data_IF_825766300804
#
_entry.id   IF_825766300804
#
_cell.length_a   1.000
_cell.length_b   1.000
_cell.length_c   1.000
_cell.angle_alpha   90.00
_cell.angle_beta   90.00
_cell.angle_gamma   90.00
#
_symmetry.space_group_name_H-M   'P 1'
#
loop_
_entity.id
_entity.type
_entity.pdbx_description
1 polymer ?
#
# COMPACT_ATOMS: atom_id res chain seq x y z
N UNK A 1 -23.52 16.28 -26.68
CA UNK A 1 -22.57 15.02 -26.27
C UNK A 1 -21.58 15.79 -25.54
N UNK A 2 -21.17 15.32 -24.57
CA UNK A 2 -20.05 15.74 -23.77
C UNK A 2 -18.56 14.95 -24.47
N UNK A 3 -17.88 16.07 -25.07
CA UNK A 3 -16.17 15.44 -26.20
C UNK A 3 -15.50 14.12 -25.43
N UNK A 4 -15.48 13.12 -26.23
CA UNK A 4 -15.17 11.81 -25.48
C UNK A 4 -13.45 12.20 -25.37
N UNK A 5 -13.02 11.98 -23.71
CA UNK A 5 -12.24 12.59 -23.11
C UNK A 5 -11.17 11.71 -24.31
N UNK A 6 -10.15 11.98 -24.71
CA UNK A 6 -9.54 11.28 -25.80
C UNK A 6 -8.26 11.35 -24.35
N UNK A 7 -7.59 10.02 -24.84
CA UNK A 7 -6.12 9.67 -24.15
C UNK A 7 -5.22 10.14 -24.79
N UNK A 8 -4.39 11.00 -24.00
CA UNK A 8 -2.74 11.63 -24.90
C UNK A 8 -1.78 11.12 -23.91
N UNK A 9 -0.49 11.65 -24.24
CA UNK A 9 0.57 11.07 -23.98
C UNK A 9 0.82 12.18 -22.00
N UNK A 10 0.22 12.59 -21.81
CA UNK A 10 0.02 13.59 -20.60
C UNK A 10 -0.69 13.15 -19.81
N UNK A 11 -1.75 12.17 -20.26
CA UNK A 11 -2.67 11.70 -19.08
C UNK A 11 -1.68 10.42 -18.93
N UNK A 12 -1.23 9.69 -19.86
CA UNK A 12 -0.16 8.55 -19.19
C UNK A 12 1.29 9.04 -18.47
N UNK A 13 1.58 10.45 -18.49
CA UNK A 13 2.40 10.65 -17.18
C UNK A 13 1.50 11.05 -16.15
N UNK A 14 0.75 11.65 -16.14
CA UNK A 14 -0.05 12.09 -14.94
C UNK A 14 -0.47 10.32 -14.29
N UNK A 15 -0.88 9.46 -15.05
CA UNK A 15 -1.22 8.28 -14.18
C UNK A 15 0.02 7.92 -13.80
N UNK A 16 1.15 7.67 -14.77
CA UNK A 16 2.58 7.29 -13.82
C UNK A 16 2.94 7.78 -12.86
N UNK A 17 2.33 9.50 -12.29
CA UNK A 17 2.38 9.81 -11.45
C UNK A 17 2.11 9.63 -10.04
N UNK A 18 0.12 9.63 -10.61
CA UNK A 18 -0.58 9.01 -9.57
C UNK A 18 -0.63 7.59 -8.87
N UNK A 19 -0.39 6.51 -9.87
CA UNK A 19 -0.50 5.18 -9.45
C UNK A 19 0.88 5.09 -8.55
N UNK A 20 1.58 5.12 -8.70
CA UNK A 20 3.05 5.63 -7.19
C UNK A 20 2.29 6.17 -6.09
N UNK A 21 1.04 6.66 -5.34
CA UNK A 21 0.67 7.07 -4.65
C UNK A 21 -0.03 5.91 -3.90
N UNK A 22 -0.39 4.71 -5.08
CA UNK A 22 -1.24 3.82 -4.34
C UNK A 22 -2.39 3.36 -4.46
N UNK A 23 -3.26 4.82 -5.16
CA UNK A 23 -4.67 4.96 -5.59
C UNK A 23 -5.19 3.58 -6.05
N UNK A 24 -6.63 3.33 -6.04
CA UNK A 24 -7.14 2.61 -5.92
C UNK A 24 -7.75 2.92 -7.83
N UNK A 25 -8.24 2.19 -8.82
CA UNK A 25 -8.69 3.06 -9.43
C UNK A 25 -9.76 3.83 -10.07
N UNK A 26 -10.52 3.16 -9.12
CA UNK A 26 -11.86 4.70 -8.94
C UNK A 26 -11.26 5.65 -8.29
N UNK A 27 -10.46 6.01 -7.61
CA UNK A 27 -9.61 7.06 -7.02
C UNK A 27 -8.87 7.64 -8.08
N UNK A 28 -8.19 7.11 -9.05
CA UNK A 28 -7.13 7.20 -10.42
C UNK A 28 -8.06 7.93 -10.96
N UNK A 29 -9.26 7.66 -11.47
CA UNK A 29 -10.44 7.83 -12.37
C UNK A 29 -10.50 8.84 -11.64
N UNK A 30 -11.08 9.27 -10.58
CA UNK A 30 -11.60 10.84 -9.80
C UNK A 30 -10.39 11.72 -9.92
N UNK A 31 -9.26 11.63 -9.58
CA UNK A 31 -7.95 12.56 -9.67
C UNK A 31 -8.05 12.82 -11.24
N UNK A 32 -8.10 11.61 -12.47
CA UNK A 32 -8.04 12.00 -13.95
C UNK A 32 -9.10 13.16 -14.19
N UNK A 33 -10.36 13.22 -13.44
CA UNK A 33 -11.73 13.41 -13.88
C UNK A 33 -12.63 12.91 -14.81
N UNK A 34 -12.17 11.51 -14.63
CA UNK A 34 -12.96 10.83 -15.99
C UNK A 34 -13.83 9.37 -15.52
N UNK A 35 -14.97 9.15 -16.01
CA UNK A 35 -15.52 8.30 -15.58
C UNK A 35 -14.69 6.46 -14.95
N UNK A 36 -14.74 5.80 -13.99
CA UNK A 36 -14.25 4.38 -13.93
C UNK A 36 -14.65 3.74 -15.30
N UNK A 37 -15.35 3.67 -15.79
CA UNK A 37 -15.81 3.46 -17.51
C UNK A 37 -14.87 3.51 -18.64
N UNK A 38 -14.37 5.10 -18.84
CA UNK A 38 -13.37 5.71 -19.01
C UNK A 38 -12.09 5.02 -19.12
N UNK A 39 -11.61 5.12 -18.01
CA UNK A 39 -10.76 4.48 -17.25
C UNK A 39 -10.42 2.75 -18.16
N UNK A 40 -11.34 2.26 -17.82
CA UNK A 40 -11.32 0.56 -18.26
C UNK A 40 -11.38 0.66 -19.69
N UNK A 41 -11.80 1.48 -20.77
CA UNK A 41 -12.02 1.57 -22.10
C UNK A 41 -10.58 1.61 -22.18
N UNK A 42 -9.59 2.97 -21.81
CA UNK A 42 -8.54 3.57 -21.98
C UNK A 42 -7.44 2.16 -21.58
N UNK A 43 -8.01 1.30 -20.58
CA UNK A 43 -7.01 -0.29 -20.49
C UNK A 43 -6.60 -1.02 -21.67
N UNK A 44 -8.46 -1.05 -22.06
CA UNK A 44 -8.26 -2.23 -23.15
C UNK A 44 -7.83 -1.32 -24.44
N UNK A 45 -7.33 -0.16 -24.85
CA UNK A 45 -7.38 0.01 -25.78
C UNK A 45 -5.54 0.75 -25.65
N UNK A 46 -4.93 0.89 -24.66
CA UNK A 46 -4.01 1.18 -24.76
C UNK A 46 -3.38 0.23 -23.36
N UNK A 47 -2.31 -0.18 -24.17
CA UNK A 47 -1.76 -1.54 -23.28
C UNK A 47 -0.47 -0.99 -22.20
N UNK A 48 0.00 0.00 -22.64
CA UNK A 48 1.24 0.50 -21.83
C UNK A 48 0.32 1.34 -20.42
N UNK A 49 -0.57 1.72 -20.63
CA UNK A 49 -1.43 2.15 -19.71
C UNK A 49 -1.67 1.13 -18.68
N UNK A 50 -2.11 0.16 -19.10
CA UNK A 50 -2.56 -1.03 -18.30
C UNK A 50 -1.33 -1.63 -17.78
N UNK A 51 -0.04 -1.88 -18.44
CA UNK A 51 1.24 -2.19 -17.64
C UNK A 51 1.62 -1.12 -16.18
N UNK A 52 1.48 0.23 -16.80
CA UNK A 52 1.74 1.37 -15.63
C UNK A 52 0.80 0.69 -14.52
N UNK A 53 -0.26 1.02 -14.52
CA UNK A 53 -1.39 0.41 -13.13
C UNK A 53 -0.76 -0.73 -12.54
N UNK A 54 -0.76 -2.05 -13.35
CA UNK A 54 -0.30 -3.37 -12.84
C UNK A 54 0.73 -3.23 -12.38
N UNK A 55 1.90 -2.99 -12.92
CA UNK A 55 3.33 -2.64 -12.13
C UNK A 55 3.13 -1.98 -10.80
N UNK A 56 2.53 -0.96 -11.13
CA UNK A 56 2.44 0.00 -9.19
C UNK A 56 1.32 -0.85 -8.42
N UNK A 57 0.19 -1.87 -9.32
CA UNK A 57 -0.35 -2.70 -8.34
C UNK A 57 0.32 -3.73 -7.11
N UNK A 58 1.11 -4.51 -8.03
CA UNK A 58 2.03 -5.61 -8.01
C UNK A 58 3.49 -4.59 -6.96
N UNK A 59 3.90 -3.57 -7.07
CA UNK A 59 4.36 -2.96 -5.56
C UNK A 59 4.13 -2.61 -4.74
N UNK A 60 2.83 -1.98 -4.49
CA UNK A 60 2.11 -2.32 -3.21
C UNK A 60 1.73 -3.75 -2.48
N UNK A 61 1.15 -4.23 -3.20
CA UNK A 61 1.14 -5.76 -3.02
C UNK A 61 2.49 -6.37 -2.41
N UNK A 62 3.65 -6.20 -3.01
CA UNK A 62 4.31 -6.98 -2.38
C UNK A 62 5.14 -6.35 -1.15
N UNK A 63 4.84 -4.53 -0.89
CA UNK A 63 5.26 -3.65 0.15
C UNK A 63 3.72 -4.12 1.47
N UNK A 64 2.55 -4.60 1.44
CA UNK A 64 2.26 -5.04 2.38
C UNK A 64 2.74 -6.78 2.62
N UNK A 65 2.53 -6.95 1.75
CA UNK A 65 3.47 -8.78 2.40
C UNK A 65 4.29 -8.47 3.16
N UNK A 66 5.46 -7.58 2.35
CA UNK A 66 6.55 -7.49 3.41
C UNK A 66 6.08 -7.05 4.94
N UNK A 67 5.33 -6.29 5.20
CA UNK A 67 4.75 -5.60 6.18
C UNK A 67 4.11 -6.65 6.97
N UNK A 68 2.81 -7.46 6.43
CA UNK A 68 2.30 -8.51 6.93
C UNK A 68 3.47 -9.38 7.49
N UNK A 69 4.39 -9.52 6.70
CA UNK A 69 5.45 -10.52 7.45
C UNK A 69 5.66 -10.27 8.48
N UNK A 70 6.80 -8.87 8.45
CA UNK A 70 7.30 -8.14 9.65
C UNK A 70 6.58 -8.52 10.78
N UNK A 71 4.84 -8.21 11.06
CA UNK A 71 4.22 -8.03 11.67
C UNK A 71 3.79 -9.56 12.28
N UNK A 72 3.92 -10.44 11.27
CA UNK A 72 3.61 -11.97 11.85
C UNK A 72 4.21 -11.98 12.13
N UNK A 73 6.04 -11.90 12.24
CA UNK A 73 7.43 -12.54 12.73
C UNK A 73 7.50 -11.69 13.80
N UNK A 74 7.22 -10.23 14.21
CA UNK A 74 7.34 -9.54 15.29
C UNK A 74 8.63 -8.62 14.60
N UNK A 75 9.40 -7.50 14.92
CA UNK A 75 10.11 -6.76 14.71
C UNK A 75 11.42 -5.87 15.74
N UNK A 76 12.15 -5.17 15.67
CA UNK A 76 12.56 -4.77 16.29
C UNK A 76 12.38 -3.23 15.13
N UNK A 77 12.30 -1.78 16.50
CA UNK A 77 12.97 -0.38 15.33
C UNK A 77 13.60 0.69 16.42
N UNK A 78 14.10 1.59 15.78
CA UNK A 78 14.76 2.73 16.89
C UNK A 78 13.64 3.77 16.59
N UNK A 79 13.23 3.94 17.49
CA UNK A 79 12.25 5.50 17.93
C UNK A 79 13.45 6.73 18.32
N UNK A 80 13.81 8.01 17.43
CA UNK A 80 14.43 8.98 17.94
C UNK A 80 13.05 9.98 18.74
N UNK A 81 13.57 10.31 19.87
CA UNK A 81 12.67 11.00 20.50
C UNK A 81 13.87 12.77 20.62
N UNK A 82 13.36 13.60 20.55
CA UNK A 82 14.08 15.02 20.35
C UNK A 82 13.80 15.63 21.92
N UNK A 83 14.94 15.24 22.82
CA UNK A 83 14.71 15.82 24.27
C UNK A 83 15.37 17.20 24.19
N UNK A 84 13.91 18.52 24.24
CA UNK A 84 14.57 19.79 24.41
C UNK A 84 15.16 19.67 25.78
N UNK A 85 16.58 20.51 25.79
CA UNK A 85 16.93 20.45 27.04
C UNK A 85 16.53 21.78 27.47
N UNK A 86 16.59 22.04 29.01
CA UNK A 86 15.51 23.24 29.74
C UNK A 86 16.18 24.97 29.44
N UNK A 87 17.69 24.89 28.91
CA UNK A 87 18.21 25.61 27.97
C UNK A 87 17.87 26.26 26.38
N UNK A 88 17.09 25.73 26.00
CA UNK A 88 16.47 25.88 24.92
C UNK A 88 17.83 25.83 23.57
N UNK A 89 18.95 26.09 24.50
CA UNK A 89 19.86 25.77 22.75
C UNK A 89 20.25 24.65 22.11
N UNK A 90 20.11 23.54 22.77
CA UNK A 90 20.30 21.77 22.29
C UNK A 90 19.31 20.59 22.39
N UNK A 91 18.90 20.70 21.34
CA UNK A 91 18.08 19.23 21.66
C UNK A 91 18.85 18.12 20.96
N UNK A 92 18.62 16.77 21.89
CA UNK A 92 18.80 16.00 21.94
C UNK A 92 18.67 14.57 21.39
N UNK A 93 18.77 13.96 20.63
CA UNK A 93 18.22 12.72 19.97
C UNK A 93 18.82 11.56 20.54
N UNK A 94 17.41 10.97 21.51
CA UNK A 94 17.82 9.77 22.21
C UNK A 94 17.57 9.06 20.84
N UNK A 95 17.98 8.00 20.76
CA UNK A 95 17.79 6.34 20.11
C UNK A 95 16.77 5.11 20.77
N UNK A 96 15.94 5.05 21.42
CA UNK A 96 15.58 3.86 21.69
C UNK A 96 14.94 2.81 21.14
N UNK A 97 15.58 1.76 21.35
CA UNK A 97 15.11 0.28 20.34
C UNK A 97 13.91 0.12 21.36
N UNK A 98 12.87 -0.25 20.11
CA UNK A 98 11.38 -0.48 20.91
C UNK A 98 11.11 -2.37 19.96
N UNK A 99 10.85 -3.31 20.54
CA UNK A 99 10.22 -4.62 20.00
C UNK A 99 8.55 -4.40 19.45
N UNK A 100 8.15 -4.88 18.29
CA UNK A 100 6.70 -4.84 18.07
C UNK A 100 7.17 -6.77 18.27
N UNK A 101 5.97 -7.31 19.13
CA UNK A 101 5.89 -8.15 19.31
C UNK A 101 4.96 -9.01 17.69
N UNK A 102 5.39 -10.42 18.01
CA UNK A 102 4.33 -11.24 16.56
C UNK A 102 2.87 -10.77 17.01
N UNK A 103 2.12 -10.50 16.00
CA UNK A 103 0.78 -9.90 15.99
C UNK A 103 0.35 -11.90 15.34
N UNK A 104 -0.91 -12.27 16.32
CA UNK A 104 -1.57 -13.40 16.29
C UNK A 104 -2.65 -13.26 15.16
N UNK A 105 -3.07 -12.39 14.84
CA UNK A 105 -4.20 -12.02 13.54
C UNK A 105 -3.33 -12.25 12.04
N UNK A 106 -1.85 -11.37 11.94
CA UNK A 106 -1.57 -11.53 11.15
C UNK A 106 -0.93 -12.91 10.41
N UNK A 107 -0.39 -13.57 11.86
CA UNK A 107 -0.04 -15.23 11.63
C UNK A 107 -1.25 -15.86 11.06
N UNK A 108 -2.19 -15.85 11.71
CA UNK A 108 -3.78 -16.78 11.24
C UNK A 108 -3.97 -16.71 10.25
N UNK A 109 -4.29 -15.36 9.51
CA UNK A 109 -4.57 -15.02 8.26
C UNK A 109 -3.39 -15.41 7.10
N UNK A 110 -2.27 -15.16 7.24
CA UNK A 110 -1.38 -15.85 7.16
C UNK A 110 -1.19 -17.27 6.50
N UNK A 111 -1.36 -18.16 7.45
CA UNK A 111 -1.37 -19.49 7.43
C UNK A 111 -2.92 -20.06 6.71
N UNK A 112 -3.83 -19.46 6.56
CA UNK A 112 -5.22 -19.82 6.19
C UNK A 112 -5.28 -19.42 4.84
N UNK A 113 -4.44 -18.45 4.62
CA UNK A 113 -4.23 -18.40 2.88
C UNK A 113 -3.18 -19.46 2.34
N UNK A 114 -2.11 -20.00 3.07
CA UNK A 114 -0.81 -20.33 2.55
C UNK A 114 -1.41 -21.79 2.57
N UNK A 115 -2.01 -22.37 3.34
CA UNK A 115 -2.84 -24.05 4.08
C UNK A 115 -3.92 -23.64 4.03
N UNK A 116 -4.59 -23.63 3.34
CA UNK A 116 -6.22 -23.63 3.71
C UNK A 116 -6.54 -25.34 4.25
N UNK A 117 -5.88 -26.43 3.67
CA UNK A 117 -6.54 -27.17 4.14
C UNK A 117 -6.16 -27.84 5.69
N UNK A 118 -4.97 -27.68 6.04
CA UNK A 118 -4.79 -27.29 7.27
C UNK A 118 -5.69 -26.13 9.03
N UNK A 119 -5.69 -25.22 7.94
CA UNK A 119 -6.10 -24.29 8.70
C UNK A 119 -7.33 -23.01 8.38
N UNK A 120 -8.17 -23.48 7.78
CA UNK A 120 -9.29 -22.99 7.32
C UNK A 120 -10.46 -23.14 8.67
N UNK A 121 -10.46 -24.00 9.11
CA UNK A 121 -11.56 -25.10 10.23
C UNK A 121 -11.15 -24.30 11.56
N UNK A 122 -9.79 -23.65 12.13
CA UNK A 122 -9.51 -23.61 13.42
C UNK A 122 -10.83 -22.34 13.89
N UNK A 123 -11.36 -22.54 14.31
CA UNK A 123 -12.29 -21.41 15.88
C UNK A 123 -11.25 -20.91 16.61
N UNK A 124 -11.30 -20.02 16.15
CA UNK A 124 -10.46 -18.70 17.23
C UNK A 124 -11.31 -18.38 17.79
N UNK A 125 -11.59 -18.80 19.03
CA UNK A 125 -12.35 -17.99 20.40
C UNK A 125 -11.24 -16.74 21.10
N UNK A 126 -11.00 -16.02 20.60
CA UNK A 126 -10.48 -14.65 21.27
C UNK A 126 -11.55 -14.11 22.66
N UNK A 127 -10.21 -14.29 23.63
CA UNK A 127 -10.86 -13.65 25.03
C UNK A 127 -10.64 -12.07 24.77
#
# INVERSE_FOLDING_TARGET
MKGKDIFDDKKLEDVKSLTKEGLTESELAKKLNISLKTLNEWKEIYPDLMRVIEESHEYYDDKVEQALLKRALGYEYEETEIVASKDGKTSKAKKIKKEVPPDTNAIIFWLRNRNPKKWRNYKTNFN
#
